data_IF_012907817547
#
_entry.id   IF_012907817547
#
_cell.length_a   1.000
_cell.length_b   1.000
_cell.length_c   1.000
_cell.angle_alpha   90.00
_cell.angle_beta   90.00
_cell.angle_gamma   90.00
#
_symmetry.space_group_name_H-M   'P 1'
#
loop_
_entity.id
_entity.type
_entity.pdbx_description
1 polymer ?
#
# COMPACT_ATOMS: atom_id res chain seq x y z
N UNK A 1 -2.64 -64.33 -24.77
CA UNK A 1 -1.55 -63.67 -24.06
C UNK A 1 -1.77 -63.61 -22.71
N UNK A 2 -1.00 -64.72 -21.78
CA UNK A 2 -1.64 -64.75 -20.46
C UNK A 2 -0.43 -64.02 -19.64
N UNK A 3 -0.69 -62.83 -18.67
CA UNK A 3 0.17 -61.95 -17.80
C UNK A 3 0.24 -63.04 -16.42
N UNK A 4 1.66 -63.47 -16.29
CA UNK A 4 2.13 -63.88 -15.60
C UNK A 4 1.52 -63.16 -14.49
N UNK A 5 1.54 -64.10 -12.94
CA UNK A 5 1.50 -63.16 -11.33
C UNK A 5 3.14 -62.91 -11.10
N UNK A 6 3.17 -61.67 -10.69
CA UNK A 6 4.76 -61.34 -10.28
C UNK A 6 4.29 -60.92 -8.88
N UNK A 7 5.14 -61.12 -7.95
CA UNK A 7 5.68 -60.96 -6.06
C UNK A 7 4.90 -59.42 -5.95
N UNK A 8 4.25 -58.88 -5.24
CA UNK A 8 3.39 -57.67 -5.26
C UNK A 8 2.48 -57.12 -5.54
N UNK A 9 1.48 -58.23 -6.23
CA UNK A 9 -0.26 -57.80 -6.08
C UNK A 9 -0.84 -58.77 -6.74
N UNK A 10 -1.85 -59.09 -5.54
CA UNK A 10 -3.06 -59.78 -6.27
C UNK A 10 -4.18 -59.52 -7.40
N UNK A 11 -4.15 -59.03 -8.90
CA UNK A 11 -5.35 -58.68 -9.20
C UNK A 11 -6.60 -59.54 -9.19
N UNK A 12 -7.28 -59.20 -8.27
CA UNK A 12 -8.78 -59.69 -8.00
C UNK A 12 -9.29 -59.02 -9.10
N UNK A 13 -10.19 -59.85 -9.84
CA UNK A 13 -10.95 -60.23 -11.13
C UNK A 13 -12.44 -58.86 -10.78
N UNK A 14 -12.82 -57.77 -9.75
CA UNK A 14 -13.69 -56.82 -9.66
C UNK A 14 -12.88 -55.51 -10.28
N UNK A 15 -13.46 -55.41 -11.43
CA UNK A 15 -13.31 -54.11 -12.08
C UNK A 15 -13.59 -52.94 -11.28
N UNK A 16 -12.44 -52.28 -10.73
CA UNK A 16 -12.29 -50.89 -9.79
C UNK A 16 -11.69 -50.00 -10.57
N UNK A 17 -12.08 -49.19 -11.54
CA UNK A 17 -11.37 -47.92 -12.33
C UNK A 17 -10.47 -47.16 -11.08
N UNK A 18 -8.85 -47.57 -11.00
CA UNK A 18 -8.56 -46.57 -10.11
C UNK A 18 -8.24 -45.10 -10.83
N UNK A 19 -9.24 -44.07 -10.42
CA UNK A 19 -8.78 -42.95 -10.76
C UNK A 19 -7.56 -42.41 -9.97
N UNK A 20 -6.20 -41.81 -10.37
CA UNK A 20 -5.52 -40.90 -10.15
C UNK A 20 -5.54 -39.87 -10.13
N UNK A 21 -6.02 -38.85 -9.73
CA UNK A 21 -6.24 -37.71 -9.29
C UNK A 21 -5.34 -36.64 -9.27
N UNK A 22 -4.36 -36.27 -10.41
CA UNK A 22 -3.55 -35.56 -10.68
C UNK A 22 -3.99 -33.89 -9.93
N UNK A 23 -3.57 -33.52 -8.80
CA UNK A 23 -4.28 -32.14 -8.63
C UNK A 23 -3.02 -31.14 -9.29
N UNK A 24 -3.48 -30.67 -10.05
CA UNK A 24 -2.59 -29.24 -10.25
C UNK A 24 -2.15 -28.38 -9.88
N UNK A 25 -0.69 -27.99 -9.46
CA UNK A 25 -0.21 -27.47 -8.27
C UNK A 25 0.10 -26.30 -8.96
N UNK A 26 -0.27 -25.81 -10.37
CA UNK A 26 -0.38 -24.74 -11.07
C UNK A 26 -0.70 -23.19 -10.50
N UNK A 27 -1.07 -23.56 -9.18
CA UNK A 27 -1.87 -21.71 -8.58
C UNK A 27 -1.07 -21.52 -8.04
N UNK A 28 -0.35 -19.76 -8.46
CA UNK A 28 0.55 -19.74 -7.58
C UNK A 28 0.41 -19.32 -6.04
N UNK A 29 0.77 -19.37 -5.01
CA UNK A 29 0.50 -18.55 -4.04
C UNK A 29 0.16 -17.92 -3.44
N UNK A 30 -1.20 -17.06 -3.16
CA UNK A 30 -1.87 -16.20 -2.95
C UNK A 30 -1.13 -15.63 -1.53
N UNK A 31 -0.38 -14.62 -2.07
CA UNK A 31 0.24 -13.55 -0.83
C UNK A 31 -0.82 -12.86 0.04
N UNK A 32 -0.81 -14.02 1.29
CA UNK A 32 -1.50 -12.82 2.16
C UNK A 32 -1.13 -11.66 2.94
N UNK A 33 -1.02 -10.55 2.41
CA UNK A 33 -0.47 -9.42 2.76
C UNK A 33 -1.63 -8.27 2.99
N UNK A 34 -1.75 -7.45 4.21
CA UNK A 34 -1.79 -6.18 4.15
C UNK A 34 -2.37 -5.80 3.59
N UNK A 35 -3.16 -5.16 3.47
CA UNK A 35 -3.84 -3.85 2.66
C UNK A 35 -3.15 -2.78 3.09
N UNK A 36 -2.90 -1.45 2.03
CA UNK A 36 -2.31 -0.33 2.71
C UNK A 36 -3.16 0.83 1.35
N UNK A 37 -4.02 1.77 2.86
CA UNK A 37 -4.45 2.84 2.02
C UNK A 37 -3.71 4.32 2.49
N UNK A 38 -4.16 5.16 1.94
CA UNK A 38 -3.78 6.76 2.45
C UNK A 38 -4.92 7.74 2.71
N UNK A 39 -5.34 8.14 3.48
CA UNK A 39 -6.06 9.39 3.79
C UNK A 39 -5.77 10.68 3.41
N UNK A 40 -7.00 11.61 3.10
CA UNK A 40 -7.12 12.96 2.42
C UNK A 40 -6.38 13.28 4.02
N UNK A 41 -5.74 14.88 3.54
CA UNK A 41 -5.74 15.61 5.21
C UNK A 41 -5.63 17.14 5.02
N UNK A 42 -5.41 18.26 5.96
CA UNK A 42 -5.25 19.39 5.91
C UNK A 42 -4.82 19.65 6.58
N UNK A 43 -4.46 21.38 6.74
CA UNK A 43 -3.13 21.91 7.43
C UNK A 43 -3.79 23.16 6.80
N UNK A 44 -3.91 24.73 8.32
CA UNK A 44 -3.55 25.37 8.17
C UNK A 44 -1.87 26.13 8.14
N UNK A 45 -1.72 26.88 7.19
CA UNK A 45 -0.63 27.44 6.90
C UNK A 45 0.34 28.26 8.01
N UNK A 46 1.53 28.56 8.26
CA UNK A 46 1.89 28.97 9.46
C UNK A 46 1.85 28.32 10.68
N UNK A 47 1.07 27.29 11.51
CA UNK A 47 0.80 26.88 12.44
C UNK A 47 2.39 26.98 13.59
N UNK A 48 3.42 26.05 12.75
CA UNK A 48 4.53 26.59 13.30
C UNK A 48 5.71 27.49 12.91
N UNK A 49 4.80 28.79 12.96
CA UNK A 49 6.07 29.57 12.80
C UNK A 49 6.48 30.02 11.60
N UNK A 50 6.30 29.70 10.46
CA UNK A 50 6.77 29.67 9.57
C UNK A 50 6.37 28.80 8.13
N UNK A 51 5.96 27.61 8.83
CA UNK A 51 5.54 26.10 7.57
C UNK A 51 4.66 25.92 8.82
N UNK A 52 4.13 24.83 7.77
CA UNK A 52 3.13 23.38 8.52
C UNK A 52 3.73 22.37 8.23
N UNK A 53 3.05 21.18 8.75
CA UNK A 53 2.79 19.87 8.70
C UNK A 53 1.96 19.11 8.00
N UNK A 54 1.58 19.10 6.39
CA UNK A 54 0.67 18.42 6.12
C UNK A 54 0.99 17.02 5.99
N UNK A 55 -0.41 15.92 7.07
CA UNK A 55 0.18 14.80 7.68
C UNK A 55 -1.19 13.95 6.69
N UNK A 56 -0.43 12.98 6.01
CA UNK A 56 -1.30 11.63 5.22
C UNK A 56 -1.40 10.53 6.18
N UNK A 57 -2.19 10.03 6.85
CA UNK A 57 -2.53 8.75 7.41
C UNK A 57 -2.79 7.80 6.57
N UNK A 58 -1.40 6.80 6.55
CA UNK A 58 -2.04 5.27 5.95
C UNK A 58 -2.01 4.71 6.66
N UNK A 59 -2.65 3.92 6.59
CA UNK A 59 -3.73 2.62 6.87
C UNK A 59 -3.24 1.28 6.57
N UNK A 60 -3.03 0.47 7.76
CA UNK A 60 -3.44 -1.19 6.99
C UNK A 60 -3.63 -1.84 7.50
N UNK A 61 -4.66 -2.92 6.72
CA UNK A 61 -5.63 -3.69 7.16
C UNK A 61 -5.84 -4.25 8.42
N UNK A 62 -4.05 -5.26 8.81
CA UNK A 62 -4.35 -5.66 9.75
C UNK A 62 -2.40 -5.04 9.80
N UNK A 63 -2.09 -5.76 11.36
CA UNK A 63 -0.48 -5.19 11.58
C UNK A 63 0.15 -6.33 11.04
N UNK A 64 1.28 -6.23 10.14
CA UNK A 64 2.69 -6.91 9.53
C UNK A 64 3.44 -7.38 11.34
N UNK A 65 4.27 -8.58 10.75
CA UNK A 65 5.60 -8.99 11.47
C UNK A 65 6.67 -8.56 11.40
N UNK A 66 6.39 -7.34 9.77
CA UNK A 66 8.08 -6.81 9.30
C UNK A 66 7.20 -5.06 8.77
N UNK A 67 8.46 -4.94 8.76
CA UNK A 67 8.12 -3.43 8.36
C UNK A 67 7.58 -3.10 6.84
N UNK A 68 6.52 -2.27 6.90
CA UNK A 68 6.18 -2.33 5.32
C UNK A 68 6.37 -0.73 5.19
N UNK A 69 7.37 -0.42 3.81
CA UNK A 69 7.92 0.16 3.19
C UNK A 69 6.92 0.90 2.14
N UNK A 70 6.59 2.24 2.25
CA UNK A 70 5.04 3.09 0.99
C UNK A 70 5.84 3.96 -0.02
N UNK A 71 6.24 3.57 -0.98
CA UNK A 71 6.78 5.08 -2.32
C UNK A 71 5.47 5.70 -2.08
N UNK A 72 5.78 6.93 -2.48
CA UNK A 72 4.97 8.16 -2.40
C UNK A 72 5.51 8.89 -3.79
N UNK A 73 4.19 9.77 -4.45
CA UNK A 73 5.15 10.80 -5.67
C UNK A 73 3.72 12.21 -4.62
N UNK A 74 4.25 13.28 -4.83
CA UNK A 74 3.38 14.63 -4.73
C UNK A 74 3.10 15.08 -5.94
N UNK A 75 1.59 15.22 -6.33
CA UNK A 75 1.19 16.09 -7.70
C UNK A 75 0.57 17.28 -7.03
N UNK A 76 1.25 18.36 -8.34
CA UNK A 76 0.79 19.89 -7.83
C UNK A 76 -0.55 20.02 -8.18
N UNK A 77 -1.62 20.56 -7.29
CA UNK A 77 -2.78 20.16 -7.44
C UNK A 77 -2.91 21.89 -8.18
N UNK A 78 -3.61 22.67 -6.93
CA UNK A 78 -3.52 24.32 -7.45
C UNK A 78 -2.06 24.92 -6.80
N UNK A 79 -1.67 24.37 -5.91
CA UNK A 79 -0.42 24.68 -5.39
C UNK A 79 0.67 25.33 -5.98
N UNK A 80 1.65 26.14 -5.68
CA UNK A 80 2.93 26.61 -6.49
C UNK A 80 3.77 25.35 -6.23
N UNK A 81 5.22 25.29 -6.45
CA UNK A 81 6.29 24.31 -6.13
C UNK A 81 7.00 25.46 -5.23
N UNK A 82 6.50 26.59 -4.83
CA UNK A 82 7.18 27.38 -3.62
C UNK A 82 6.39 26.82 -2.19
N UNK A 83 5.85 26.11 -2.28
CA UNK A 83 4.70 26.55 -1.02
C UNK A 83 4.64 25.44 -0.16
N UNK A 84 5.29 24.64 -1.00
CA UNK A 84 5.64 23.01 -0.27
C UNK A 84 7.05 22.48 -0.48
N UNK A 85 7.91 21.67 0.09
CA UNK A 85 9.24 21.00 -0.02
C UNK A 85 8.55 19.45 -0.26
N UNK A 86 9.38 18.98 -1.17
CA UNK A 86 9.21 17.65 -1.64
C UNK A 86 8.86 17.44 -3.12
N UNK A 87 8.57 15.87 -3.03
CA UNK A 87 7.47 15.69 -4.98
C UNK A 87 7.54 13.86 -4.55
N UNK A 88 8.32 13.46 -3.74
CA UNK A 88 8.74 11.77 -3.34
C UNK A 88 9.05 11.65 -2.25
N UNK A 89 8.76 10.51 -2.25
CA UNK A 89 9.50 10.13 -0.83
C UNK A 89 8.97 8.40 -0.43
N UNK A 90 9.38 7.87 1.24
CA UNK A 90 9.10 7.03 1.65
C UNK A 90 8.38 7.28 2.60
N UNK A 91 7.61 6.29 3.44
CA UNK A 91 6.63 6.00 4.40
C UNK A 91 7.06 4.78 5.08
N UNK A 92 7.47 4.80 6.17
CA UNK A 92 7.64 3.13 6.58
C UNK A 92 6.44 2.68 7.88
N UNK A 93 5.44 2.04 7.74
CA UNK A 93 4.77 1.05 8.54
C UNK A 93 5.53 0.48 9.58
N UNK A 94 6.13 0.66 11.01
CA UNK A 94 6.51 -0.01 11.57
C UNK A 94 5.81 -1.77 11.91
N UNK A 95 6.74 -2.88 11.90
CA UNK A 95 6.11 -4.19 12.56
C UNK A 95 4.89 -3.81 13.74
N UNK A 96 4.16 -4.28 13.55
CA UNK A 96 2.78 -4.49 14.55
C UNK A 96 2.30 -3.63 14.96
N UNK A 97 2.57 -2.37 13.83
CA UNK A 97 1.72 -1.32 13.77
C UNK A 97 0.85 -1.31 12.46
N UNK A 98 -0.38 -0.32 12.71
CA UNK A 98 -1.20 -0.85 11.17
C UNK A 98 -1.26 0.56 10.99
N UNK A 99 -0.60 1.54 11.26
CA UNK A 99 -0.31 2.94 10.78
C UNK A 99 0.71 3.50 10.80
N UNK A 100 1.35 4.52 9.56
CA UNK A 100 2.34 5.86 9.64
C UNK A 100 2.10 6.70 8.88
N UNK A 101 2.90 7.08 8.53
CA UNK A 101 2.59 9.17 8.57
C UNK A 101 3.72 9.27 7.23
N UNK A 102 2.90 9.94 5.88
CA UNK A 102 3.63 10.73 4.93
C UNK A 102 3.58 11.94 5.63
N UNK A 103 4.65 12.82 6.19
CA UNK A 103 4.31 14.40 6.07
C UNK A 103 5.20 14.96 4.78
N UNK A 104 4.18 16.30 4.75
CA UNK A 104 4.59 17.18 3.35
C UNK A 104 4.50 18.50 4.13
N UNK A 105 6.17 19.38 4.29
CA UNK A 105 6.56 20.59 4.90
C UNK A 105 5.62 21.39 3.78
N UNK A 106 4.98 22.16 4.53
CA UNK A 106 4.14 23.61 3.68
C UNK A 106 4.87 24.76 4.07
N UNK A 107 5.24 25.60 3.44
CA UNK A 107 5.54 27.00 3.56
C UNK A 107 4.89 28.08 3.90
N UNK A 108 4.51 28.90 5.00
CA UNK A 108 4.10 30.03 5.42
C UNK A 108 4.49 31.36 4.85
N UNK A 109 3.79 31.78 3.88
CA UNK A 109 4.58 33.05 3.35
C UNK A 109 3.04 34.51 3.80
N UNK A 110 3.22 35.76 3.22
CA UNK A 110 2.53 36.56 3.52
C UNK A 110 1.35 37.21 2.65
N UNK A 111 1.13 36.08 1.51
CA UNK A 111 0.64 36.69 0.16
C UNK A 111 -0.48 35.91 0.78
N UNK A 112 -1.87 36.96 0.28
CA UNK A 112 -2.84 36.23 0.23
C UNK A 112 -3.41 35.43 -0.63
N UNK A 113 -3.59 34.36 -0.63
CA UNK A 113 -4.42 33.53 -1.77
C UNK A 113 -5.38 32.64 -2.00
N UNK A 114 -5.81 31.78 -2.05
CA UNK A 114 -6.79 30.89 -1.60
C UNK A 114 -6.44 29.22 -1.52
N UNK A 115 -7.59 28.72 -0.39
CA UNK A 115 -7.46 27.26 -0.63
C UNK A 115 -6.57 26.69 -1.51
N UNK A 116 -5.05 25.86 -1.10
CA UNK A 116 -4.44 25.06 -2.30
C UNK A 116 -4.77 23.63 -1.94
N UNK A 117 -4.51 22.98 -2.86
CA UNK A 117 -4.27 21.14 -2.91
C UNK A 117 -3.22 20.92 -3.52
N UNK A 118 -2.70 19.75 -2.89
CA UNK A 118 -1.86 18.67 -3.41
C UNK A 118 -2.43 17.72 -3.29
N UNK A 119 -1.61 16.38 -4.43
CA UNK A 119 -2.45 14.78 -4.51
C UNK A 119 -1.16 14.26 -4.04
N UNK A 120 -1.56 13.03 -3.08
CA UNK A 120 -0.66 12.02 -3.04
C UNK A 120 -1.09 11.29 -3.58
N UNK A 121 0.29 9.87 -4.80
CA UNK A 121 0.36 8.89 -5.46
C UNK A 121 1.23 8.02 -4.83
N UNK A 122 0.52 6.95 -4.31
CA UNK A 122 1.18 5.68 -3.64
C UNK A 122 1.60 5.01 -4.89
N UNK A 123 3.05 5.09 -5.13
CA UNK A 123 3.84 4.58 -6.35
C UNK A 123 4.26 3.01 -6.02
N UNK A 124 4.36 2.20 -4.78
CA UNK A 124 4.79 1.01 -4.17
C UNK A 124 4.50 0.81 -3.37
N UNK A 125 4.64 -0.07 -2.54
CA UNK A 125 4.43 -1.26 -1.24
C UNK A 125 4.77 -2.32 -1.16
N UNK A 126 6.48 -2.48 -0.15
CA UNK A 126 6.91 -3.77 0.15
C UNK A 126 6.58 -4.23 1.08
N UNK A 127 5.89 -5.27 1.07
CA UNK A 127 4.78 -5.75 2.30
C UNK A 127 3.47 -5.98 2.42
N UNK A 128 2.90 -4.61 1.35
CA UNK A 128 1.47 -4.90 1.35
C UNK A 128 1.01 -4.17 0.20
N UNK A 129 -0.12 -4.69 -0.57
CA UNK A 129 -0.90 -4.49 -1.12
C UNK A 129 -1.59 -3.50 -1.31
N UNK A 130 -1.33 -2.15 -2.38
CA UNK A 130 -1.89 -1.06 -2.27
C UNK A 130 -3.67 -1.22 -2.58
N UNK A 131 -4.21 -0.75 -1.42
CA UNK A 131 -5.86 -0.50 -1.87
C UNK A 131 -6.77 0.57 -2.24
N UNK A 132 -5.81 1.27 -1.93
CA UNK A 132 -6.15 2.93 -2.08
C UNK A 132 -4.99 3.49 -2.24
N UNK A 133 -4.70 4.26 -3.20
CA UNK A 133 -3.31 4.80 -3.39
C UNK A 133 -3.39 6.40 -3.32
N UNK A 134 -4.22 7.32 -3.37
CA UNK A 134 -4.06 8.25 -3.79
C UNK A 134 -5.00 9.02 -2.60
N UNK A 135 -4.58 10.22 -1.90
CA UNK A 135 -5.10 11.38 -1.24
C UNK A 135 -4.77 12.95 -1.75
N UNK A 136 -5.69 13.36 -1.76
CA UNK A 136 -6.02 15.31 -1.64
C UNK A 136 -5.72 15.77 0.15
N UNK A 137 -4.42 16.55 -0.14
CA UNK A 137 -4.40 17.34 0.68
C UNK A 137 -4.67 19.49 0.58
N UNK A 138 -5.43 20.04 1.47
CA UNK A 138 -5.60 21.12 1.63
C UNK A 138 -4.55 21.56 2.32
N UNK A 139 -4.10 22.74 2.08
CA UNK A 139 -3.53 23.62 2.76
C UNK A 139 -4.78 25.15 2.67
N UNK A 140 -4.81 25.63 4.18
CA UNK A 140 -5.92 26.61 4.16
C UNK A 140 -4.91 27.53 4.05
N UNK A 141 -5.23 28.89 3.71
CA UNK A 141 -4.39 29.99 3.45
C UNK A 141 -4.98 30.93 4.70
N UNK A 142 -4.31 31.72 5.56
CA UNK A 142 -4.49 32.46 6.93
C UNK A 142 -4.33 33.79 6.93
N UNK A 143 -4.06 34.41 5.78
CA UNK A 143 -3.79 35.88 5.84
C UNK A 143 -4.72 36.80 5.34
#
# INVERSE_FOLDING_TARGET
MTVANGSGYTVSSSQGTASVAVSDDDDPPVQDLPEVSVSDASVVEGELGGFSLLEFRLTLTRPSDQNITVHYRVHLGTTSPSDHHGGYGRATIWAGRTHGVIAIMVVDDKQREGDEAIEIELTGADGAAIADGTATGTIIDND
#
